data_IF_005781300121
#
_entry.id   IF_005781300121
#
_cell.length_a   1.000
_cell.length_b   1.000
_cell.length_c   1.000
_cell.angle_alpha   90.00
_cell.angle_beta   90.00
_cell.angle_gamma   90.00
#
_symmetry.space_group_name_H-M   'P 1'
#
loop_
_entity.id
_entity.type
_entity.pdbx_description
1 polymer ?
#
# COMPACT_ATOMS: atom_id res chain seq x y z
N UNK A 1 -26.33 -6.49 -16.68
CA UNK A 1 -24.81 -7.52 -17.26
C UNK A 1 -24.47 -7.47 -15.79
N UNK A 2 -24.31 -8.68 -15.36
CA UNK A 2 -23.64 -9.46 -14.19
C UNK A 2 -22.90 -10.27 -14.18
N UNK A 3 -21.00 -9.76 -14.12
CA UNK A 3 -20.11 -10.43 -14.11
C UNK A 3 -19.67 -11.53 -12.97
N UNK A 4 -19.47 -12.97 -13.27
CA UNK A 4 -19.26 -14.04 -12.15
C UNK A 4 -17.27 -13.89 -12.47
N UNK A 5 -17.26 -13.79 -10.95
CA UNK A 5 -15.66 -13.70 -10.55
C UNK A 5 -15.12 -14.65 -9.99
N UNK A 6 -13.85 -15.47 -9.36
CA UNK A 6 -13.83 -16.98 -9.03
C UNK A 6 -13.49 -15.83 -7.54
N UNK A 7 -13.93 -16.23 -6.33
CA UNK A 7 -13.66 -16.10 -5.08
C UNK A 7 -12.56 -16.75 -4.39
N UNK A 8 -10.93 -15.67 -4.02
CA UNK A 8 -10.36 -17.04 -3.50
C UNK A 8 -10.01 -17.01 -1.93
N UNK A 9 -10.95 -15.62 -1.68
CA UNK A 9 -11.60 -15.46 -0.13
C UNK A 9 -12.12 -16.75 0.68
N UNK A 10 -11.58 -17.56 1.53
CA UNK A 10 -12.27 -18.31 2.07
C UNK A 10 -13.85 -18.13 2.57
N UNK A 11 -14.71 -19.26 2.93
CA UNK A 11 -16.10 -18.93 3.30
C UNK A 11 -16.82 -17.56 3.60
N UNK A 12 -16.57 -16.68 2.57
CA UNK A 12 -16.67 -15.44 2.48
C UNK A 12 -16.38 -14.08 3.28
N UNK A 13 -15.19 -14.22 3.72
CA UNK A 13 -14.33 -13.38 4.62
C UNK A 13 -13.04 -12.86 3.67
N UNK A 14 -13.77 -12.18 2.42
CA UNK A 14 -12.81 -11.49 1.70
C UNK A 14 -12.07 -10.06 2.81
N UNK A 15 -10.58 -10.47 3.28
CA UNK A 15 -10.12 -8.98 3.70
C UNK A 15 -10.45 -7.60 2.67
N UNK A 16 -10.87 -6.41 3.77
CA UNK A 16 -11.41 -5.10 3.58
C UNK A 16 -9.77 -4.31 3.14
N UNK A 17 -9.18 -3.82 2.22
CA UNK A 17 -8.20 -3.11 1.92
C UNK A 17 -8.79 -1.91 2.25
N UNK A 18 -7.92 -0.85 1.73
CA UNK A 18 -8.25 0.58 2.18
C UNK A 18 -6.57 0.83 0.58
N UNK A 19 -7.33 2.05 0.51
CA UNK A 19 -6.61 3.17 -0.73
C UNK A 19 -6.19 4.23 0.53
N UNK A 20 -4.72 4.33 -0.19
CA UNK A 20 -4.13 6.07 0.63
C UNK A 20 -3.76 6.74 -0.94
N UNK A 21 -5.16 8.14 -0.60
CA UNK A 21 -4.95 8.71 -1.92
C UNK A 21 -4.33 10.02 -1.28
N UNK A 22 -3.23 10.62 -1.79
CA UNK A 22 -2.20 11.45 -1.70
C UNK A 22 -2.32 12.61 -2.83
N UNK A 23 -2.55 13.64 -2.37
CA UNK A 23 -2.63 14.96 -3.67
C UNK A 23 -1.32 15.37 -3.84
N UNK A 24 -0.84 14.93 -4.85
CA UNK A 24 0.46 15.23 -5.53
C UNK A 24 1.00 14.08 -5.78
N UNK A 25 2.34 13.95 -6.08
CA UNK A 25 3.51 13.51 -6.65
C UNK A 25 4.27 12.86 -5.17
N UNK A 26 4.55 10.85 -5.53
CA UNK A 26 5.52 10.40 -4.41
C UNK A 26 6.54 10.15 -4.93
N UNK A 27 7.36 10.85 -4.69
CA UNK A 27 9.12 11.09 -5.75
C UNK A 27 10.08 9.69 -4.76
N UNK A 28 11.00 8.87 -5.16
CA UNK A 28 11.60 8.15 -5.03
C UNK A 28 12.86 8.97 -4.86
N UNK A 29 13.40 8.12 -4.00
CA UNK A 29 15.16 8.99 -3.63
C UNK A 29 15.64 7.86 -5.14
N UNK A 30 16.30 8.56 -5.92
CA UNK A 30 17.47 8.29 -7.19
C UNK A 30 17.89 7.05 -6.71
N UNK A 31 18.55 6.81 -5.50
CA UNK A 31 19.11 5.42 -4.96
C UNK A 31 18.33 3.94 -4.87
N UNK A 32 17.38 4.39 -5.15
CA UNK A 32 16.51 3.24 -5.08
C UNK A 32 15.75 2.77 -6.48
N UNK A 33 16.23 3.79 -7.87
CA UNK A 33 16.25 3.01 -8.79
C UNK A 33 15.25 2.40 -9.57
N UNK A 34 14.06 3.40 -8.88
CA UNK A 34 12.60 2.53 -9.09
C UNK A 34 11.97 1.71 -7.98
N UNK A 35 12.99 0.95 -7.28
CA UNK A 35 12.65 -0.16 -6.50
C UNK A 35 11.71 -0.18 -5.50
N UNK A 36 10.28 0.30 -6.14
CA UNK A 36 9.33 0.26 -4.84
C UNK A 36 9.16 -0.85 -4.55
N UNK A 37 8.70 -1.77 -4.14
CA UNK A 37 8.84 -2.99 -3.87
C UNK A 37 9.03 -3.31 -2.63
N UNK A 38 8.73 -3.49 -1.53
CA UNK A 38 8.78 -3.88 -0.13
C UNK A 38 9.40 -2.42 0.47
N UNK A 39 9.67 -1.59 -0.64
CA UNK A 39 10.27 -0.03 0.66
C UNK A 39 9.18 0.61 1.20
N UNK A 40 9.76 0.76 2.37
CA UNK A 40 9.31 1.28 3.68
C UNK A 40 9.54 2.70 3.41
N UNK A 41 7.66 3.33 2.96
CA UNK A 41 7.65 4.47 2.85
C UNK A 41 7.90 4.70 3.89
N UNK A 42 7.02 4.70 4.60
CA UNK A 42 6.61 5.77 6.15
C UNK A 42 5.62 5.04 6.83
N UNK A 43 5.05 6.17 7.81
CA UNK A 43 4.30 5.29 8.44
C UNK A 43 2.94 6.06 8.69
N UNK A 44 2.10 5.42 8.83
CA UNK A 44 0.86 5.44 8.78
C UNK A 44 -0.67 5.30 9.94
N UNK A 45 -0.66 5.99 10.68
CA UNK A 45 -0.39 6.22 12.19
C UNK A 45 -2.59 6.47 11.90
N UNK A 46 -3.91 5.61 13.17
CA UNK A 46 -4.41 6.61 13.39
C UNK A 46 -4.37 6.22 14.92
N UNK A 47 -4.78 7.57 15.49
CA UNK A 47 -4.81 7.45 17.06
C UNK A 47 -6.52 6.94 17.46
N UNK A 48 -6.71 6.09 18.42
CA UNK A 48 -7.96 5.40 18.97
C UNK A 48 -9.10 6.21 18.77
N UNK A 49 -8.73 6.97 19.87
CA UNK A 49 -9.34 8.30 19.78
C UNK A 49 -9.80 8.87 19.04
N UNK A 50 -9.10 9.32 17.64
CA UNK A 50 -10.02 10.24 16.87
C UNK A 50 -10.26 9.38 15.15
N UNK A 51 -10.63 9.87 14.39
CA UNK A 51 -10.89 9.37 13.21
C UNK A 51 -10.32 9.82 12.06
N UNK A 52 -9.26 11.01 12.62
CA UNK A 52 -7.93 11.53 11.45
C UNK A 52 -6.94 10.31 11.38
N UNK A 53 -6.49 10.44 10.13
CA UNK A 53 -5.15 9.71 10.30
C UNK A 53 -4.14 10.49 9.83
N UNK A 54 -2.39 10.09 10.25
CA UNK A 54 -1.32 10.78 10.10
C UNK A 54 -0.48 10.04 9.36
N UNK A 55 -0.19 10.03 8.25
CA UNK A 55 0.96 9.22 7.21
C UNK A 55 2.58 10.40 7.14
N UNK A 56 3.07 10.20 8.09
CA UNK A 56 4.77 10.23 7.41
C UNK A 56 5.27 9.42 6.42
N UNK A 57 5.69 10.64 5.64
CA UNK A 57 6.95 9.97 4.53
C UNK A 57 7.97 10.93 4.35
N UNK A 58 9.30 10.52 4.76
CA UNK A 58 10.24 11.53 4.74
C UNK A 58 10.06 12.35 5.80
N UNK A 59 10.53 13.57 5.65
CA UNK A 59 10.34 14.81 6.61
C UNK A 59 9.04 15.43 6.68
N UNK A 60 8.01 14.59 5.51
CA UNK A 60 6.81 14.98 5.71
C UNK A 60 5.56 14.50 6.88
N UNK A 61 4.80 14.99 7.01
CA UNK A 61 3.52 14.86 7.60
C UNK A 61 2.18 14.91 6.88
N UNK A 62 1.56 14.26 6.66
CA UNK A 62 -0.47 14.35 5.91
C UNK A 62 -0.93 14.26 7.05
N UNK A 63 -1.92 15.04 7.25
CA UNK A 63 -3.34 14.79 7.62
C UNK A 63 -4.84 14.60 6.90
N UNK A 64 -5.16 12.93 6.78
CA UNK A 64 -5.78 12.57 6.04
C UNK A 64 -7.23 11.80 6.72
N UNK A 65 -8.25 11.46 6.54
CA UNK A 65 -9.29 11.13 6.67
C UNK A 65 -9.86 10.07 5.98
N UNK A 66 -10.54 8.93 6.43
CA UNK A 66 -11.12 7.99 6.47
C UNK A 66 -12.89 8.10 5.27
N UNK A 67 -12.97 7.88 3.88
CA UNK A 67 -13.86 8.37 3.28
C UNK A 67 -14.40 6.94 2.74
N UNK A 68 -15.64 6.60 2.59
CA UNK A 68 -16.15 5.61 1.52
C UNK A 68 -16.70 5.92 0.49
N UNK A 69 -16.18 4.85 -0.72
CA UNK A 69 -16.05 5.00 -1.96
C UNK A 69 -17.69 5.18 -2.43
N UNK A 70 -17.63 5.79 -3.25
CA UNK A 70 -19.53 5.43 -4.15
C UNK A 70 -19.42 4.45 -5.05
N UNK A 71 -18.20 3.47 -5.26
CA UNK A 71 -18.04 2.58 -6.06
C UNK A 71 -16.85 1.32 -5.67
N UNK A 72 -17.43 0.57 -4.83
CA UNK A 72 -16.64 -0.28 -4.23
C UNK A 72 -15.93 -0.99 -5.22
N UNK A 73 -14.44 -1.43 -4.62
CA UNK A 73 -13.21 -2.15 -5.89
C UNK A 73 -12.88 -3.41 -5.20
N UNK A 74 -13.06 -3.74 -6.15
CA UNK A 74 -12.51 -5.70 -6.26
C UNK A 74 -11.35 -5.63 -6.66
N UNK A 75 -10.16 -6.05 -5.33
CA UNK A 75 -8.69 -6.14 -5.83
C UNK A 75 -8.54 -7.55 -6.17
N UNK A 76 -8.39 -8.12 -7.15
CA UNK A 76 -7.91 -9.16 -8.32
C UNK A 76 -6.43 -9.57 -8.83
N UNK A 77 -6.10 -10.50 -8.39
CA UNK A 77 -4.88 -11.31 -8.73
C UNK A 77 -5.05 -11.95 -9.77
N UNK A 78 -4.40 -11.45 -10.98
CA UNK A 78 -4.43 -11.78 -12.33
C UNK A 78 -2.86 -13.04 -12.15
N UNK A 79 -3.33 -14.30 -12.52
CA UNK A 79 -2.52 -15.38 -13.10
C UNK A 79 -2.38 -15.99 -14.23
N UNK A 80 -1.23 -16.19 -14.50
CA UNK A 80 -1.03 -17.29 -15.99
C UNK A 80 -1.18 -18.40 -15.60
N UNK A 81 -1.68 -19.60 -16.03
CA UNK A 81 -1.42 -20.98 -15.82
C UNK A 81 -1.21 -21.46 -17.23
N UNK A 82 -0.09 -21.78 -16.62
CA UNK A 82 0.63 -23.08 -18.12
C UNK A 82 -0.17 -24.22 -17.85
N UNK A 83 -0.40 -24.95 -19.30
CA UNK A 83 -0.81 -26.28 -18.75
C UNK A 83 0.40 -27.09 -18.88
N UNK A 84 0.89 -27.21 -17.29
CA UNK A 84 1.90 -27.99 -17.27
C UNK A 84 2.56 -27.68 -15.81
N UNK A 85 2.71 -29.01 -14.60
CA UNK A 85 2.99 -29.76 -13.76
C UNK A 85 4.04 -29.06 -13.14
N UNK A 86 3.84 -28.85 -11.57
CA UNK A 86 4.41 -28.54 -10.61
C UNK A 86 5.85 -28.22 -10.33
N UNK A 87 6.42 -27.22 -10.47
CA UNK A 87 7.52 -27.00 -9.50
C UNK A 87 7.80 -25.51 -9.28
N UNK A 88 7.50 -24.97 -7.75
CA UNK A 88 8.56 -23.77 -7.53
C UNK A 88 9.36 -23.02 -8.09
N UNK A 89 9.53 -22.05 -8.52
CA UNK A 89 10.84 -20.95 -8.67
C UNK A 89 10.72 -19.49 -9.19
N UNK A 90 10.97 -19.05 -8.11
CA UNK A 90 11.43 -17.08 -8.58
C UNK A 90 12.22 -17.32 -9.83
N UNK A 91 11.80 -16.39 -10.94
CA UNK A 91 12.19 -15.88 -11.79
C UNK A 91 11.73 -14.82 -12.73
N UNK A 92 12.29 -13.48 -12.61
CA UNK A 92 11.88 -12.52 -13.51
C UNK A 92 12.33 -12.69 -14.61
N UNK A 93 11.30 -12.77 -15.84
CA UNK A 93 11.55 -12.53 -17.41
C UNK A 93 10.48 -11.83 -18.12
N UNK A 94 10.56 -10.04 -18.04
CA UNK A 94 9.82 -9.89 -19.28
C UNK A 94 10.97 -9.97 -20.62
N UNK A 95 10.11 -10.67 -21.33
CA UNK A 95 11.04 -11.16 -22.91
C UNK A 95 9.49 -10.34 -23.79
N UNK A 96 9.27 -8.82 -23.64
CA UNK A 96 8.71 -8.21 -24.87
C UNK A 96 9.04 -8.57 -26.07
N UNK A 97 8.73 -9.56 -26.87
CA UNK A 97 9.30 -10.10 -28.47
C UNK A 97 8.05 -9.81 -28.95
N UNK A 98 7.85 -8.92 -29.79
CA UNK A 98 6.41 -8.71 -30.90
C UNK A 98 7.25 -9.72 -32.22
N UNK A 99 6.30 -10.02 -32.72
CA UNK A 99 5.83 -10.64 -34.02
C UNK A 99 6.72 -12.12 -34.44
N UNK A 100 5.32 -12.96 -34.26
CA UNK A 100 5.28 -13.77 -35.32
C UNK A 100 4.50 -15.39 -35.18
N UNK A 101 4.02 -15.92 -36.11
CA UNK A 101 2.74 -17.03 -36.01
C UNK A 101 3.46 -18.45 -35.59
N UNK A 102 2.96 -18.65 -34.42
CA UNK A 102 3.22 -20.61 -34.32
C UNK A 102 2.18 -20.62 -32.72
N UNK A 103 1.12 -20.99 -32.72
CA UNK A 103 0.56 -22.02 -31.73
C UNK A 103 0.14 -21.08 -30.70
N UNK A 104 -1.44 -21.57 -30.33
CA UNK A 104 -1.87 -20.73 -28.98
C UNK A 104 -1.23 -21.27 -28.26
N UNK A 105 -0.55 -20.71 -27.50
CA UNK A 105 0.37 -21.57 -25.88
C UNK A 105 -1.10 -21.60 -25.21
N UNK A 106 -1.72 -22.53 -24.04
CA UNK A 106 -2.70 -22.07 -24.16
C UNK A 106 -2.87 -21.77 -22.54
N UNK A 107 -1.95 -20.57 -22.86
CA UNK A 107 -1.78 -19.51 -21.44
C UNK A 107 -3.35 -18.73 -20.85
N UNK A 108 -3.84 -20.25 -19.96
CA UNK A 108 -5.45 -19.92 -19.56
C UNK A 108 -4.89 -18.77 -18.38
N UNK A 109 -5.04 -17.35 -18.58
CA UNK A 109 -5.02 -16.27 -17.57
C UNK A 109 -6.49 -16.33 -16.73
N UNK A 110 -6.16 -16.58 -15.32
CA UNK A 110 -7.03 -16.52 -14.48
C UNK A 110 -7.09 -15.39 -13.35
N UNK A 111 -8.07 -14.76 -13.18
CA UNK A 111 -8.36 -14.15 -12.15
C UNK A 111 -8.90 -14.00 -11.10
N UNK A 112 -8.77 -13.90 -9.96
CA UNK A 112 -9.50 -14.37 -8.25
C UNK A 112 -9.32 -13.09 -7.25
N UNK A 113 -10.18 -12.96 -6.94
CA UNK A 113 -11.07 -11.97 -5.62
C UNK A 113 -9.70 -12.03 -4.69
N UNK A 114 -8.85 -11.26 -4.34
CA UNK A 114 -8.33 -11.40 -3.32
C UNK A 114 -8.76 -10.48 -2.21
N UNK A 115 -9.04 -9.14 -2.19
CA UNK A 115 -9.89 -7.90 -1.84
C UNK A 115 -10.94 -7.39 -1.86
N UNK A 116 -11.60 -6.27 -0.99
CA UNK A 116 -12.45 -5.96 -1.22
C UNK A 116 -12.35 -3.95 -0.85
N UNK A 117 -12.10 -3.23 -1.74
CA UNK A 117 -11.98 -1.88 -0.70
C UNK A 117 -13.39 -1.09 -1.26
N UNK A 118 -13.51 -0.44 0.02
CA UNK A 118 -14.88 -0.05 0.00
C UNK A 118 -14.55 1.77 0.66
N UNK A 119 -13.15 2.14 1.28
CA UNK A 119 -12.84 3.36 1.84
C UNK A 119 -11.65 3.17 0.82
N UNK A 120 -11.49 4.75 1.05
CA UNK A 120 -10.01 5.49 0.48
C UNK A 120 -9.81 5.91 2.04
N UNK A 121 -8.32 6.38 2.44
CA UNK A 121 -7.47 7.33 3.32
C UNK A 121 -7.16 8.57 2.39
N UNK A 122 -7.95 9.88 2.80
CA UNK A 122 -7.66 10.92 1.43
C UNK A 122 -6.50 12.03 2.32
N UNK A 123 -5.62 12.24 1.84
CA UNK A 123 -4.84 13.02 2.61
C UNK A 123 -5.02 14.25 1.14
N UNK A 124 -5.45 15.16 1.22
CA UNK A 124 -6.21 16.72 1.02
C UNK A 124 -4.74 17.78 1.27
N UNK A 125 -4.41 17.24 3.02
CA UNK A 125 -3.90 18.63 3.03
C UNK A 125 -2.51 18.91 2.79
N UNK A 126 -1.94 20.42 2.44
CA UNK A 126 -0.48 20.45 2.38
C UNK A 126 0.31 19.72 3.24
N UNK A 127 1.40 18.65 2.60
CA UNK A 127 2.62 17.96 3.57
C UNK A 127 2.95 19.53 4.62
N UNK A 128 3.03 19.11 5.92
CA UNK A 128 3.72 19.74 7.10
C UNK A 128 5.18 19.23 7.08
N UNK A 129 5.99 19.92 7.20
CA UNK A 129 7.56 19.76 7.55
C UNK A 129 7.72 19.03 8.57
N UNK A 130 8.10 18.15 9.19
CA UNK A 130 8.73 17.99 10.65
C UNK A 130 10.14 18.89 10.91
N UNK A 131 9.82 19.71 10.96
CA UNK A 131 10.99 20.82 11.53
C UNK A 131 11.69 20.39 13.09
N UNK A 132 12.29 19.93 12.98
CA UNK A 132 12.57 19.55 14.61
C UNK A 132 13.19 21.36 15.20
N UNK A 133 12.12 21.41 16.01
CA UNK A 133 12.19 22.75 16.81
C UNK A 133 13.47 23.05 17.50
N UNK A 134 14.10 24.32 17.83
CA UNK A 134 15.40 24.96 18.62
C UNK A 134 15.70 24.07 19.44
N UNK A 135 16.79 22.97 19.08
CA UNK A 135 17.18 22.27 21.05
C UNK A 135 17.43 23.95 21.55
N UNK A 136 16.69 24.46 22.60
CA UNK A 136 16.95 25.23 23.26
C UNK A 136 18.28 24.33 24.41
N UNK A 137 19.41 24.09 24.09
CA UNK A 137 20.62 23.86 24.69
C UNK A 137 20.07 24.85 26.20
N UNK A 138 19.18 24.44 26.67
CA UNK A 138 19.39 24.27 28.71
C UNK A 138 20.07 22.99 29.33
N UNK A 139 21.27 23.37 29.75
CA UNK A 139 21.83 22.69 30.50
C UNK A 139 21.46 22.64 32.04
N UNK A 140 20.71 21.29 32.00
CA UNK A 140 19.94 21.18 33.38
C UNK A 140 19.47 19.31 33.85
N UNK A 141 20.20 18.34 34.36
CA UNK A 141 19.86 17.35 34.59
C UNK A 141 19.05 16.41 34.04
N UNK A 142 19.94 15.45 33.71
CA UNK A 142 19.36 14.30 33.16
C UNK A 142 18.06 13.81 33.62
N UNK A 143 16.59 13.54 32.99
CA UNK A 143 15.83 12.89 33.14
C UNK A 143 15.61 11.75 31.78
N UNK A 144 15.81 10.69 31.73
CA UNK A 144 15.41 10.22 30.22
C UNK A 144 13.91 10.44 29.55
N UNK A 145 13.96 11.46 27.87
CA UNK A 145 12.98 11.30 27.66
C UNK A 145 12.02 10.15 27.68
N UNK A 146 11.19 9.92 28.31
CA UNK A 146 10.15 8.54 28.14
C UNK A 146 9.55 9.63 26.79
N UNK A 147 9.96 8.50 25.88
CA UNK A 147 9.37 8.65 24.29
C UNK A 147 7.90 8.14 24.45
N UNK A 148 6.72 9.32 25.09
CA UNK A 148 5.51 8.97 24.43
C UNK A 148 5.34 8.88 23.24
N UNK A 149 5.74 7.75 22.61
CA UNK A 149 5.12 7.36 21.08
C UNK A 149 3.33 7.91 21.08
N UNK A 150 3.26 8.28 20.06
CA UNK A 150 1.72 8.77 20.23
C UNK A 150 1.30 6.99 19.92
N UNK A 151 -0.08 6.56 20.94
CA UNK A 151 -0.66 5.69 20.82
C UNK A 151 -1.09 4.89 18.88
N UNK A 152 0.00 4.65 18.51
CA UNK A 152 -0.18 4.38 17.13
C UNK A 152 -0.17 2.75 16.65
N UNK A 153 -0.93 2.42 17.63
CA UNK A 153 -1.46 0.80 17.75
C UNK A 153 -1.52 0.31 16.54
N UNK A 154 -1.08 -0.12 15.19
CA UNK A 154 -1.35 -0.79 13.92
C UNK A 154 -0.12 -0.48 12.96
N UNK A 155 0.43 -1.45 12.84
CA UNK A 155 1.63 -1.74 11.99
C UNK A 155 0.09 -2.17 10.54
N UNK A 156 0.41 -1.74 9.69
CA UNK A 156 -0.08 -2.80 8.30
C UNK A 156 0.94 -3.47 7.26
N UNK A 157 0.71 -4.73 7.93
CA UNK A 157 1.43 -5.73 6.70
C UNK A 157 1.44 -5.65 5.67
#
# INVERSE_FOLDING_TARGET
>A
MQIKVKCSCGQGNCPEWAILELQGVVEAQPSFQDRLRNLHIGLLCRASSQESYTFTVGYHELTGTKVPLKKPILVLKKTRVSDGDAVEGEGEEEKDSGGDIASPSNSRVQLAVIGIIRHKILFKTRPKALISGPQTVAMGKISTPSSLAPNCGYTFA
#
